data_IF_907372598623
#
_entry.id   IF_907372598623
#
_cell.length_a   1.000
_cell.length_b   1.000
_cell.length_c   1.000
_cell.angle_alpha   90.00
_cell.angle_beta   90.00
_cell.angle_gamma   90.00
#
_symmetry.space_group_name_H-M   'P 1'
#
loop_
_entity.id
_entity.type
_entity.pdbx_description
1 polymer ?
#
# COMPACT_ATOMS: atom_id res chain seq x y z
N UNK A 1 24.99 5.89 12.62
CA UNK A 1 24.45 4.18 12.95
C UNK A 1 23.05 4.72 11.81
N UNK A 2 23.37 3.51 10.27
CA UNK A 2 22.37 3.50 9.60
C UNK A 2 21.15 1.92 9.95
N UNK A 3 19.68 2.48 10.36
CA UNK A 3 18.77 1.38 10.63
C UNK A 3 18.14 1.21 9.02
N UNK A 4 18.49 -0.10 8.29
CA UNK A 4 17.57 -0.35 7.41
C UNK A 4 16.34 -0.68 7.94
N UNK A 5 15.14 0.00 7.86
CA UNK A 5 13.55 -0.31 7.70
C UNK A 5 13.14 -0.65 6.27
N UNK A 6 13.23 -2.16 6.42
CA UNK A 6 12.32 -2.95 5.26
C UNK A 6 10.91 -3.07 5.45
N UNK A 7 9.90 -2.40 4.70
CA UNK A 7 8.64 -3.11 4.56
C UNK A 7 7.82 -2.80 3.60
N UNK A 8 7.11 -3.24 3.52
CA UNK A 8 6.52 -3.70 1.88
C UNK A 8 4.90 -3.79 1.79
N UNK A 9 4.10 -3.16 0.85
CA UNK A 9 2.99 -3.50 0.45
C UNK A 9 2.48 -4.90 -0.28
N UNK A 10 1.56 -5.48 0.54
CA UNK A 10 1.04 -6.83 0.21
C UNK A 10 -0.30 -6.50 -0.07
N UNK A 11 -0.61 -6.33 -1.31
CA UNK A 11 -1.68 -5.91 -2.14
C UNK A 11 -2.22 -6.82 -3.28
N UNK A 12 -3.48 -7.10 -3.24
CA UNK A 12 -4.34 -7.42 -4.52
C UNK A 12 -5.75 -6.92 -4.70
N UNK A 13 -5.92 -6.53 -5.68
CA UNK A 13 -7.44 -6.21 -5.58
C UNK A 13 -8.62 -7.65 -6.21
N UNK A 14 -9.77 -6.72 -5.88
CA UNK A 14 -10.72 -8.13 -6.84
C UNK A 14 -11.18 -7.08 -7.83
N UNK A 15 -10.81 -8.06 -8.98
CA UNK A 15 -10.92 -7.70 -10.47
C UNK A 15 -12.60 -7.77 -10.89
N UNK A 16 -12.88 -6.80 -11.25
CA UNK A 16 -14.30 -6.93 -11.43
C UNK A 16 -14.59 -8.06 -13.04
N UNK A 17 -15.59 -8.64 -13.30
CA UNK A 17 -15.82 -9.34 -14.32
C UNK A 17 -16.28 -7.89 -15.64
N UNK A 18 -16.23 -8.54 -17.00
CA UNK A 18 -16.92 -7.34 -17.78
C UNK A 18 -18.51 -7.79 -17.75
N UNK A 19 -19.11 -6.14 -17.00
CA UNK A 19 -20.31 -5.93 -16.71
C UNK A 19 -20.62 -4.96 -17.56
N UNK A 20 -21.39 -5.30 -18.42
CA UNK A 20 -22.43 -4.20 -19.49
C UNK A 20 -23.74 -3.70 -18.81
N UNK A 21 -23.97 -3.09 -19.81
CA UNK A 21 -25.40 -2.59 -19.27
C UNK A 21 -26.40 -3.52 -19.49
N UNK A 22 -26.30 -4.65 -19.91
CA UNK A 22 -27.49 -5.53 -19.91
C UNK A 22 -27.42 -6.75 -18.81
N UNK A 23 -26.26 -6.32 -17.90
CA UNK A 23 -26.12 -7.14 -17.06
C UNK A 23 -26.69 -6.89 -15.58
N UNK A 24 -27.21 -7.85 -15.13
CA UNK A 24 -28.50 -7.83 -14.27
C UNK A 24 -28.26 -8.39 -12.71
N UNK A 25 -26.90 -9.29 -12.57
CA UNK A 25 -26.73 -10.51 -11.11
C UNK A 25 -26.07 -9.59 -10.57
N UNK A 26 -25.86 -9.94 -9.57
CA UNK A 26 -24.96 -9.43 -8.12
C UNK A 26 -24.13 -9.35 -8.21
N UNK A 27 -23.31 -10.59 -9.62
CA UNK A 27 -21.98 -11.28 -9.28
C UNK A 27 -20.80 -9.88 -9.87
N UNK A 28 -20.22 -9.35 -9.05
CA UNK A 28 -19.44 -8.23 -10.28
C UNK A 28 -17.83 -8.82 -9.99
N UNK A 29 -17.54 -9.52 -9.77
CA UNK A 29 -15.47 -9.66 -9.63
C UNK A 29 -15.99 -10.99 -10.46
N UNK A 30 -14.63 -11.23 -11.24
CA UNK A 30 -14.25 -12.37 -11.53
C UNK A 30 -13.01 -13.24 -10.94
N UNK A 31 -13.74 -13.99 -10.07
CA UNK A 31 -13.17 -15.20 -9.40
C UNK A 31 -12.33 -16.14 -10.02
N UNK A 32 -12.53 -16.17 -11.08
CA UNK A 32 -11.33 -17.14 -12.44
C UNK A 32 -10.11 -16.30 -12.30
N UNK A 33 -10.83 -15.03 -13.13
CA UNK A 33 -9.47 -14.36 -12.67
C UNK A 33 -8.60 -13.76 -11.77
N UNK A 34 -9.40 -13.63 -10.44
CA UNK A 34 -8.78 -13.46 -9.76
C UNK A 34 -7.75 -14.28 -8.77
N UNK A 35 -8.23 -16.14 -8.57
CA UNK A 35 -7.72 -16.70 -8.54
C UNK A 35 -6.54 -17.39 -9.46
N UNK A 36 -6.54 -17.28 -11.14
CA UNK A 36 -5.80 -17.87 -11.93
C UNK A 36 -4.38 -16.32 -11.65
N UNK A 37 -4.64 -15.01 -11.09
CA UNK A 37 -3.42 -14.15 -11.20
C UNK A 37 -2.90 -14.51 -9.73
N UNK A 38 -3.55 -14.35 -8.36
CA UNK A 38 -3.12 -14.76 -7.33
C UNK A 38 -2.21 -16.24 -7.29
N UNK A 39 -3.01 -17.05 -7.78
CA UNK A 39 -1.68 -18.45 -8.08
C UNK A 39 -0.52 -18.29 -8.85
N UNK A 40 -0.60 -17.15 -9.45
CA UNK A 40 0.65 -17.02 -10.76
C UNK A 40 1.55 -16.29 -9.77
N UNK A 41 1.07 -15.13 -9.18
CA UNK A 41 1.85 -14.23 -8.22
C UNK A 41 2.44 -15.06 -7.54
N UNK A 42 1.64 -16.00 -6.47
CA UNK A 42 2.20 -16.53 -5.22
C UNK A 42 3.10 -17.54 -5.81
N UNK A 43 3.35 -17.83 -7.02
CA UNK A 43 3.85 -18.51 -7.14
C UNK A 43 5.51 -18.20 -7.79
N UNK A 44 5.46 -17.10 -8.05
CA UNK A 44 6.59 -16.00 -8.80
C UNK A 44 7.25 -15.11 -7.50
N UNK A 45 6.27 -14.35 -6.77
CA UNK A 45 6.83 -13.79 -5.88
C UNK A 45 6.50 -13.87 -4.52
N UNK A 46 5.31 -14.23 -3.83
CA UNK A 46 4.65 -14.46 -2.70
C UNK A 46 5.59 -16.22 -1.82
N UNK A 47 5.71 -17.20 -2.49
CA UNK A 47 6.17 -18.27 -1.71
C UNK A 47 7.86 -18.00 -1.73
N UNK A 48 8.51 -17.79 -3.05
CA UNK A 48 9.94 -17.68 -3.34
C UNK A 48 10.58 -16.76 -2.07
N UNK A 49 9.91 -15.51 -2.25
CA UNK A 49 10.45 -14.48 -1.45
C UNK A 49 9.76 -14.26 -0.12
N UNK A 50 8.93 -14.74 0.54
CA UNK A 50 8.38 -15.13 1.92
C UNK A 50 9.27 -16.43 2.66
N UNK A 51 9.09 -17.32 1.78
CA UNK A 51 10.24 -18.08 2.08
C UNK A 51 11.79 -17.48 2.42
N UNK A 52 12.33 -16.93 1.44
CA UNK A 52 13.37 -15.91 1.62
C UNK A 52 14.11 -15.40 2.51
N UNK A 53 12.48 -14.30 2.94
CA UNK A 53 12.33 -13.63 4.27
C UNK A 53 12.44 -14.43 5.72
N UNK A 54 11.98 -15.52 5.38
CA UNK A 54 12.01 -16.42 6.75
C UNK A 54 13.45 -17.16 7.04
N UNK A 55 14.12 -17.51 5.99
CA UNK A 55 15.23 -18.06 5.79
C UNK A 55 16.16 -17.28 6.36
N UNK A 56 16.34 -15.76 5.48
CA UNK A 56 17.20 -14.76 5.61
C UNK A 56 17.41 -14.23 7.61
N UNK A 57 15.76 -14.10 8.44
CA UNK A 57 15.62 -13.73 9.47
C UNK A 57 16.69 -15.11 10.48
N UNK A 58 16.15 -16.28 10.23
CA UNK A 58 16.85 -17.51 10.66
C UNK A 58 18.20 -17.56 10.80
N UNK A 59 19.05 -17.39 9.63
CA UNK A 59 20.62 -17.42 8.95
C UNK A 59 20.94 -16.28 10.22
N UNK A 60 20.04 -15.07 10.15
CA UNK A 60 21.16 -13.93 10.91
C UNK A 60 20.57 -14.07 12.46
N UNK A 61 19.99 -15.17 13.17
CA UNK A 61 19.74 -15.16 14.37
C UNK A 61 18.77 -13.86 14.67
N UNK A 62 17.94 -13.66 13.51
CA UNK A 62 16.40 -12.59 14.15
C UNK A 62 16.82 -11.10 14.05
N UNK A 63 18.22 -10.71 13.47
CA UNK A 63 19.04 -9.37 13.13
C UNK A 63 18.50 -8.67 11.89
N UNK A 64 18.32 -9.92 10.81
CA UNK A 64 17.23 -9.47 10.06
C UNK A 64 15.98 -9.11 9.78
N UNK A 65 15.00 -7.77 9.45
CA UNK A 65 13.62 -7.63 10.26
C UNK A 65 13.15 -6.91 8.90
N UNK A 66 12.16 -7.05 8.64
CA UNK A 66 11.12 -6.72 7.41
C UNK A 66 9.70 -6.84 8.43
N UNK A 67 8.79 -6.11 7.61
CA UNK A 67 7.98 -5.74 8.07
C UNK A 67 6.57 -5.70 6.62
N UNK A 68 5.28 -5.63 7.10
CA UNK A 68 4.39 -5.78 5.96
C UNK A 68 3.19 -5.30 6.50
N UNK A 69 3.04 -4.49 5.10
CA UNK A 69 1.28 -4.27 5.07
C UNK A 69 0.41 -5.00 4.21
N UNK A 70 -0.41 -6.23 4.84
CA UNK A 70 -0.90 -6.85 4.06
C UNK A 70 -2.63 -6.43 4.28
N UNK A 71 -3.18 -6.13 3.15
CA UNK A 71 -4.80 -5.80 2.71
C UNK A 71 -5.61 -6.65 3.49
N UNK A 72 -6.74 -6.21 3.40
CA UNK A 72 -7.93 -7.17 3.97
C UNK A 72 -8.41 -8.18 2.73
N UNK A 73 -8.23 -7.38 1.59
CA UNK A 73 -8.52 -8.39 -0.07
C UNK A 73 -7.46 -9.02 -0.27
N UNK A 74 -6.44 -8.91 -0.24
CA UNK A 74 -5.07 -9.57 -0.30
C UNK A 74 -5.14 -10.77 0.62
N UNK A 75 -5.16 -10.81 2.36
CA UNK A 75 -5.16 -11.73 3.09
C UNK A 75 -6.43 -12.72 2.93
N UNK A 76 -7.67 -12.17 2.49
CA UNK A 76 -8.82 -12.84 2.18
C UNK A 76 -8.52 -13.89 0.78
N UNK A 77 -8.12 -12.81 -0.33
CA UNK A 77 -7.65 -14.06 -1.37
C UNK A 77 -6.59 -15.50 -1.32
N UNK A 78 -5.31 -14.83 -0.53
CA UNK A 78 -4.64 -15.59 -0.22
C UNK A 78 -5.19 -17.00 0.62
N UNK A 79 -6.14 -16.72 2.08
CA UNK A 79 -6.36 -17.99 2.35
C UNK A 79 -7.45 -18.43 1.82
N UNK A 80 -8.01 -18.48 0.50
CA UNK A 80 -8.80 -18.77 -0.67
C UNK A 80 -7.77 -19.68 -1.61
N UNK A 81 -6.91 -19.35 -2.05
CA UNK A 81 -6.05 -19.49 -3.01
C UNK A 81 -4.32 -19.98 -2.90
N UNK A 82 -4.27 -19.81 -2.17
CA UNK A 82 -2.62 -19.56 -1.36
C UNK A 82 -2.61 -19.91 -0.28
N UNK A 83 -2.94 -20.94 1.16
CA UNK A 83 -2.94 -20.65 2.10
C UNK A 83 -1.80 -21.06 3.08
N UNK A 84 -1.24 -21.56 1.86
CA UNK A 84 0.54 -21.66 2.28
C UNK A 84 1.03 -20.86 2.65
N UNK A 85 0.56 -19.73 1.39
CA UNK A 85 1.63 -18.20 2.24
C UNK A 85 0.86 -18.23 3.28
N UNK A 86 -0.20 -17.78 3.84
CA UNK A 86 -0.27 -17.56 5.27
C UNK A 86 0.10 -17.97 5.90
N UNK A 87 0.82 -19.21 6.07
CA UNK A 87 1.35 -20.02 7.16
C UNK A 87 2.93 -20.02 7.18
N UNK A 88 3.52 -19.33 5.79
CA UNK A 88 4.81 -18.98 6.18
C UNK A 88 5.00 -17.59 6.41
N UNK A 89 4.12 -16.59 6.19
CA UNK A 89 3.76 -15.51 7.03
C UNK A 89 3.32 -15.34 8.25
N UNK A 90 2.72 -16.92 9.14
CA UNK A 90 2.66 -16.67 10.23
C UNK A 90 3.76 -17.16 11.12
N UNK A 91 4.50 -18.23 10.59
CA UNK A 91 6.08 -18.15 10.87
C UNK A 91 6.93 -17.28 10.77
N UNK A 92 6.59 -16.26 10.10
CA UNK A 92 7.65 -15.07 9.94
C UNK A 92 7.50 -14.23 11.11
N UNK A 93 5.64 -13.90 11.03
CA UNK A 93 5.73 -12.88 12.32
C UNK A 93 5.96 -13.51 13.99
N UNK A 94 5.90 -14.94 13.48
CA UNK A 94 6.21 -16.00 15.05
C UNK A 94 7.95 -15.88 15.48
N UNK A 95 8.38 -15.42 14.46
CA UNK A 95 10.01 -15.23 15.01
C UNK A 95 10.20 -13.63 15.88
N UNK A 96 9.52 -12.98 15.81
CA UNK A 96 9.42 -11.55 16.35
C UNK A 96 10.36 -10.24 15.58
N UNK A 97 10.78 -11.25 14.29
CA UNK A 97 11.59 -10.43 13.64
C UNK A 97 10.82 -9.74 12.32
N UNK A 98 9.61 -10.16 12.20
CA UNK A 98 8.68 -9.43 11.42
C UNK A 98 7.44 -8.76 12.15
N UNK A 99 7.86 -7.21 11.25
CA UNK A 99 5.85 -6.30 11.79
C UNK A 99 4.90 -5.97 11.27
N UNK A 100 3.93 -6.28 11.37
CA UNK A 100 2.38 -6.44 10.55
C UNK A 100 2.01 -4.58 10.45
N UNK A 101 2.06 -4.09 9.54
CA UNK A 101 1.42 -2.65 9.70
C UNK A 101 -0.01 -2.38 9.51
N UNK A 102 -0.58 -1.82 10.00
CA UNK A 102 -2.03 -1.28 9.53
C UNK A 102 -2.34 -0.49 8.74
N UNK A 103 -3.45 -0.61 7.73
CA UNK A 103 -4.13 -0.02 6.97
C UNK A 103 -5.27 -0.02 6.78
N UNK A 104 -6.00 0.34 5.81
CA UNK A 104 -7.70 0.21 5.35
C UNK A 104 -7.66 -1.34 5.09
N UNK A 105 -8.53 -1.98 5.46
CA UNK A 105 -8.94 -3.48 4.92
C UNK A 105 -8.99 -3.43 3.48
N UNK A 106 -9.33 -2.88 2.48
CA UNK A 106 -9.93 -2.68 1.42
C UNK A 106 -8.93 -1.57 0.35
N UNK A 107 -7.92 -1.34 0.89
CA UNK A 107 -6.47 -0.63 0.50
C UNK A 107 -7.77 0.74 -0.51
N UNK A 108 -8.25 1.37 0.39
CA UNK A 108 -9.81 2.26 -0.36
C UNK A 108 -8.82 3.66 0.25
N UNK A 109 -9.82 4.22 -1.06
CA UNK A 109 -9.38 5.99 -0.80
C UNK A 109 -10.38 6.79 0.22
N UNK A 110 -11.11 5.86 1.28
CA UNK A 110 -11.88 6.30 1.88
C UNK A 110 -11.93 7.25 2.80
N UNK A 111 -10.50 7.47 3.41
CA UNK A 111 -10.31 8.64 4.38
C UNK A 111 -10.64 9.95 3.38
N UNK A 112 -10.60 10.28 2.05
CA UNK A 112 -10.94 11.11 1.51
C UNK A 112 -12.17 11.65 1.42
N UNK A 113 -12.94 10.51 0.96
CA UNK A 113 -14.31 10.64 1.21
C UNK A 113 -15.46 10.28 2.46
N UNK A 114 -14.97 9.55 2.91
CA UNK A 114 -15.96 8.94 4.43
C UNK A 114 -14.80 8.73 5.60
N UNK A 115 -15.02 9.56 6.31
CA UNK A 115 -14.22 9.50 7.67
C UNK A 115 -14.80 8.01 8.71
N UNK A 116 -15.90 8.23 8.67
CA UNK A 116 -16.70 6.92 9.05
C UNK A 116 -16.56 5.70 8.32
N UNK A 117 -16.07 5.60 6.98
CA UNK A 117 -15.88 4.15 6.52
C UNK A 117 -14.31 4.32 6.73
N UNK A 118 -13.75 5.32 6.62
CA UNK A 118 -12.56 4.61 6.65
C UNK A 118 -12.37 4.15 7.93
N UNK A 119 -12.92 4.84 9.31
CA UNK A 119 -12.53 3.96 10.75
C UNK A 119 -12.79 2.65 10.84
N UNK A 120 -14.10 2.40 9.69
CA UNK A 120 -14.54 1.00 9.98
C UNK A 120 -13.74 0.11 8.88
N UNK A 121 -12.90 0.59 8.44
CA UNK A 121 -11.81 -0.56 7.25
C UNK A 121 -10.35 -0.87 8.05
N UNK A 122 -10.04 0.68 9.08
CA UNK A 122 -8.66 0.64 9.77
C UNK A 122 -9.47 -0.67 10.75
N UNK A 123 -10.48 -0.62 11.70
CA UNK A 123 -10.70 -1.47 12.44
C UNK A 123 -10.84 -2.88 12.41
N UNK A 124 -11.78 -3.03 11.01
CA UNK A 124 -11.91 -4.71 10.32
C UNK A 124 -10.26 -5.05 9.99
N UNK A 125 -9.82 -4.02 9.44
CA UNK A 125 -7.72 -4.44 9.08
C UNK A 125 -7.66 -5.23 10.26
N UNK A 126 -7.49 -4.37 11.37
CA UNK A 126 -6.86 -4.52 12.89
C UNK A 126 -7.51 -5.92 13.51
N UNK A 127 -8.83 -6.13 13.03
CA UNK A 127 -9.28 -7.52 13.31
C UNK A 127 -8.54 -8.36 13.01
N UNK A 128 -8.68 -8.42 11.68
CA UNK A 128 -8.14 -9.72 10.45
C UNK A 128 -6.63 -9.84 10.97
N UNK A 129 -5.86 -9.04 10.91
CA UNK A 129 -4.53 -9.30 11.78
C UNK A 129 -4.66 -9.67 13.18
N UNK A 130 -5.26 -9.30 13.98
CA UNK A 130 -5.59 -10.30 15.38
C UNK A 130 -6.22 -11.65 15.34
N UNK A 131 -6.82 -11.72 14.14
CA UNK A 131 -7.71 -13.18 13.96
C UNK A 131 -6.47 -13.77 13.59
N UNK A 132 -5.70 -13.85 12.60
CA UNK A 132 -5.00 -14.70 11.29
C UNK A 132 -3.57 -14.49 11.72
N UNK A 133 -3.39 -13.27 13.09
CA UNK A 133 -1.56 -13.48 12.86
C UNK A 133 -1.17 -12.77 14.59
N UNK A 134 -2.56 -13.40 15.52
CA UNK A 134 -2.42 -12.74 16.79
C UNK A 134 -2.01 -11.28 17.57
N UNK A 135 -1.62 -10.45 16.41
CA UNK A 135 -1.09 -9.07 16.40
C UNK A 135 -2.05 -8.06 16.50
N UNK A 136 -1.75 -6.86 16.63
CA UNK A 136 -2.49 -5.55 16.33
C UNK A 136 -1.26 -4.36 16.10
N UNK A 137 -1.81 -4.31 15.21
CA UNK A 137 -0.68 -3.27 14.19
C UNK A 137 -0.17 -2.02 15.04
N UNK A 138 0.68 -1.42 15.34
CA UNK A 138 0.75 -0.09 15.96
C UNK A 138 1.50 0.90 14.98
N UNK A 139 1.71 0.85 13.74
CA UNK A 139 2.16 1.41 12.89
C UNK A 139 1.28 1.62 12.00
N UNK A 140 0.97 3.06 10.75
CA UNK A 140 -0.25 2.67 9.71
C UNK A 140 0.81 3.35 8.79
N UNK A 141 -0.20 2.51 7.79
CA UNK A 141 -0.27 3.76 6.02
C UNK A 141 -1.40 3.49 5.81
N UNK A 142 -1.72 4.78 5.43
CA UNK A 142 -3.26 4.43 4.75
C UNK A 142 -2.60 4.13 3.32
N UNK A 143 -3.92 3.81 2.25
CA UNK A 143 -3.36 3.57 1.35
C UNK A 143 -3.15 4.26 0.38
N UNK A 144 -2.11 3.60 -0.73
CA UNK A 144 -0.92 4.49 -1.71
C UNK A 144 -0.11 5.63 -0.81
N UNK A 145 0.34 5.37 0.13
CA UNK A 145 0.81 6.43 1.52
C UNK A 145 0.43 7.58 1.00
N UNK A 146 -1.01 7.68 1.24
CA UNK A 146 -1.74 9.34 0.58
C UNK A 146 -1.30 9.87 2.16
N UNK A 147 -0.99 10.58 1.98
CA UNK A 147 -1.17 11.57 3.45
C UNK A 147 -1.08 12.98 3.16
N UNK A 148 -1.84 13.73 4.49
CA UNK A 148 -1.63 15.02 4.66
C UNK A 148 -1.63 15.51 5.91
N UNK A 149 -1.81 16.37 6.60
CA UNK A 149 -1.48 16.95 7.75
C UNK A 149 -2.93 16.25 8.53
N UNK A 150 -4.14 16.45 8.31
CA UNK A 150 -5.39 16.28 8.31
C UNK A 150 -5.64 14.36 8.70
N UNK A 151 -4.66 13.56 7.86
CA UNK A 151 -4.58 12.43 8.30
C UNK A 151 -4.00 12.40 9.55
N UNK A 152 -2.97 12.72 9.52
CA UNK A 152 -1.85 12.77 10.82
C UNK A 152 -2.81 12.86 12.55
N UNK A 153 -3.81 14.24 11.72
CA UNK A 153 -4.39 14.70 13.40
C UNK A 153 -5.74 13.78 13.25
N UNK A 154 -6.27 12.88 12.30
CA UNK A 154 -7.11 12.17 12.15
C UNK A 154 -6.56 10.98 13.18
N UNK A 155 -5.87 10.15 12.74
CA UNK A 155 -4.55 8.88 13.37
C UNK A 155 -4.19 9.14 14.73
N UNK A 156 -3.85 10.38 15.16
CA UNK A 156 -3.35 10.90 16.62
C UNK A 156 -4.23 11.03 17.30
N UNK A 157 -6.10 11.30 16.83
CA UNK A 157 -7.29 11.42 17.69
C UNK A 157 -7.56 9.91 18.01
N UNK A 158 -7.14 9.16 16.96
CA UNK A 158 -8.02 7.94 17.12
C UNK A 158 -6.79 7.05 18.11
N UNK A 159 -5.69 7.00 18.56
CA UNK A 159 -4.90 6.91 19.48
C UNK A 159 -4.39 5.31 19.55
N UNK A 160 -4.31 5.05 18.44
CA UNK A 160 -4.52 3.28 18.34
C UNK A 160 -3.03 3.23 17.68
N UNK A 161 -2.17 4.02 16.75
CA UNK A 161 -1.03 3.96 16.48
C UNK A 161 -0.19 4.86 16.80
N UNK A 162 1.08 4.81 16.85
CA UNK A 162 2.54 5.51 16.84
C UNK A 162 3.11 6.16 16.28
N UNK A 163 2.47 5.90 14.77
CA UNK A 163 3.84 6.42 13.38
C UNK A 163 2.75 6.04 12.39
N UNK A 164 2.86 7.26 11.36
CA UNK A 164 2.41 7.05 10.21
C UNK A 164 3.72 6.89 8.97
N UNK A 165 3.59 5.96 8.16
CA UNK A 165 4.35 6.13 6.79
C UNK A 165 3.91 7.13 5.46
N UNK A 166 4.56 7.65 5.06
CA UNK A 166 4.76 8.35 3.97
C UNK A 166 5.45 8.95 3.33
N UNK A 167 4.93 9.48 2.32
CA UNK A 167 6.39 9.71 0.71
C UNK A 167 7.59 10.97 1.56
N UNK A 168 8.36 10.26 1.45
CA UNK A 168 9.67 11.91 1.81
C UNK A 168 9.77 12.94 0.39
N UNK A 169 8.83 13.33 0.31
CA UNK A 169 8.67 14.44 -0.89
C UNK A 169 9.68 15.40 -0.96
N UNK A 170 10.65 15.72 -1.65
CA UNK A 170 11.66 16.51 -1.76
C UNK A 170 11.23 17.70 -1.59
N UNK A 171 10.07 18.58 -2.13
CA UNK A 171 10.08 19.76 -2.60
C UNK A 171 9.23 20.04 -0.69
N UNK A 172 9.05 19.28 0.17
CA UNK A 172 8.43 19.33 1.56
C UNK A 172 9.40 19.11 2.20
N UNK A 173 10.67 18.41 2.22
CA UNK A 173 11.89 18.23 2.99
C UNK A 173 13.01 19.56 2.63
N UNK A 174 12.58 19.93 1.46
CA UNK A 174 14.06 21.00 1.28
C UNK A 174 15.28 20.20 1.38
N UNK A 175 15.86 20.60 2.57
CA UNK A 175 17.58 20.48 2.48
C UNK A 175 17.49 19.23 3.82
N UNK A 176 16.38 19.10 4.29
CA UNK A 176 16.00 17.62 5.03
C UNK A 176 16.27 16.37 4.39
N UNK A 177 16.38 15.32 4.96
CA UNK A 177 16.93 14.64 4.74
C UNK A 177 15.61 13.52 5.15
N UNK A 178 14.93 12.42 4.24
CA UNK A 178 14.05 11.58 4.71
C UNK A 178 14.60 10.70 5.90
N UNK A 179 15.97 10.12 5.91
CA UNK A 179 16.51 9.16 6.44
C UNK A 179 16.26 9.69 8.52
N UNK A 180 15.50 10.78 8.72
CA UNK A 180 15.18 10.76 10.12
C UNK A 180 13.70 10.72 10.61
N UNK A 181 13.16 10.80 11.81
CA UNK A 181 11.70 10.50 12.43
C UNK A 181 11.30 12.43 12.01
N UNK A 182 10.28 12.11 12.07
CA UNK A 182 9.54 13.53 11.65
C UNK A 182 8.56 13.50 12.81
N UNK A 183 7.49 14.63 12.95
CA UNK A 183 5.99 14.57 13.60
C UNK A 183 5.04 15.18 12.62
N UNK A 184 4.01 15.11 12.88
CA UNK A 184 3.01 16.19 11.68
C UNK A 184 3.60 17.35 13.16
N UNK A 185 2.99 18.76 12.43
CA UNK A 185 2.81 20.07 12.65
C UNK A 185 1.92 20.16 14.05
N UNK A 186 2.35 20.92 14.96
CA UNK A 186 1.14 20.85 16.10
C UNK A 186 1.70 21.41 17.36
N UNK A 187 1.37 21.37 18.60
CA UNK A 187 2.34 22.30 19.67
C UNK A 187 2.66 20.91 20.84
N UNK A 188 3.87 21.50 21.45
CA UNK A 188 3.97 20.58 22.22
C UNK A 188 5.85 19.88 21.93
N UNK A 189 6.34 19.35 22.44
CA UNK A 189 7.86 18.93 22.77
C UNK A 189 7.73 17.93 21.81
N UNK A 190 8.59 17.67 20.66
CA UNK A 190 8.48 16.14 19.17
C UNK A 190 8.28 15.23 19.69
N UNK A 191 9.21 15.00 20.30
CA UNK A 191 9.45 13.72 21.64
C UNK A 191 7.92 13.11 21.50
N UNK A 192 7.45 13.90 22.43
CA UNK A 192 5.75 13.59 23.37
C UNK A 192 4.98 13.44 22.16
N UNK A 193 4.91 13.63 20.85
CA UNK A 193 4.04 14.12 20.02
C UNK A 193 3.28 12.89 20.03
N UNK A 194 1.87 12.85 19.48
CA UNK A 194 1.14 11.55 19.67
C UNK A 194 1.61 10.51 18.25
N UNK A 195 1.73 10.99 17.15
CA UNK A 195 2.17 10.20 16.29
C UNK A 195 3.73 10.71 15.52
N UNK A 196 4.15 9.94 15.62
CA UNK A 196 5.91 9.83 14.48
C UNK A 196 5.51 9.93 13.23
N UNK A 197 6.56 10.48 12.53
CA UNK A 197 6.30 10.26 10.65
C UNK A 197 7.44 9.13 10.43
N UNK A 198 7.58 8.77 10.06
CA UNK A 198 8.74 7.35 9.09
C UNK A 198 8.50 8.25 7.58
N UNK A 199 9.54 8.48 6.98
CA UNK A 199 9.51 9.28 5.52
C UNK A 199 9.86 7.87 4.89
N UNK A 200 9.65 7.56 3.33
CA UNK A 200 10.47 7.02 2.80
C UNK A 200 10.95 6.82 1.78
N UNK A 201 12.24 6.28 1.91
CA UNK A 201 13.98 6.99 1.10
C UNK A 201 13.22 6.61 -0.21
N UNK A 202 12.29 7.25 -1.16
CA UNK A 202 11.90 7.37 -2.24
C UNK A 202 12.93 6.74 -3.73
N UNK A 203 14.22 7.23 -3.28
CA UNK A 203 15.14 7.10 -4.12
C UNK A 203 16.30 5.67 -3.80
N UNK A 204 16.27 5.01 -2.88
CA UNK A 204 17.14 3.77 -2.99
C UNK A 204 15.40 2.50 -2.70
N UNK A 205 14.23 2.69 -2.87
CA UNK A 205 13.64 2.23 -2.70
C UNK A 205 13.08 1.61 -4.46
N UNK A 206 13.27 3.20 -5.22
CA UNK A 206 13.06 3.00 -6.41
C UNK A 206 13.76 2.45 -7.30
N UNK A 207 15.56 2.37 -6.65
CA UNK A 207 16.42 1.58 -6.90
C UNK A 207 16.37 0.27 -7.13
N UNK A 208 15.68 -0.35 -6.18
CA UNK A 208 15.23 -1.64 -6.24
C UNK A 208 14.09 -2.31 -6.85
N UNK A 209 13.18 -1.11 -6.43
CA UNK A 209 11.62 -1.65 -7.15
C UNK A 209 11.90 -1.38 -8.94
N UNK A 210 12.17 -0.59 -9.25
CA UNK A 210 12.61 -0.54 -10.97
C UNK A 210 13.33 -0.43 -11.39
N UNK A 211 14.52 0.28 -10.65
CA UNK A 211 15.73 0.15 -11.31
C UNK A 211 16.70 -0.90 -11.52
N UNK A 212 16.78 -1.50 -11.04
CA UNK A 212 17.32 -3.25 -10.64
C UNK A 212 17.60 -3.77 -11.91
N UNK A 213 16.83 -4.15 -12.68
CA UNK A 213 16.86 -4.85 -14.09
C UNK A 213 17.27 -3.62 -15.31
N UNK A 214 17.40 -2.09 -15.01
CA UNK A 214 17.34 -1.55 -16.17
C UNK A 214 19.17 -1.36 -16.57
N UNK A 215 19.33 -1.91 -17.73
CA UNK A 215 20.74 -1.94 -17.99
C UNK A 215 21.36 0.07 -18.91
N UNK A 216 20.24 0.51 -18.86
CA UNK A 216 20.61 2.08 -18.84
C UNK A 216 20.93 2.82 -18.00
N UNK A 217 20.20 2.36 -16.73
CA UNK A 217 20.92 3.17 -15.59
C UNK A 217 22.18 3.38 -15.10
N UNK A 218 22.89 4.30 -15.12
CA UNK A 218 23.91 4.68 -14.83
C UNK A 218 24.88 3.57 -13.57
N UNK A 219 24.35 3.88 -12.77
CA UNK A 219 24.45 2.60 -11.68
C UNK A 219 24.67 1.03 -11.55
N UNK A 220 23.41 0.58 -13.01
CA UNK A 220 24.01 -1.03 -13.27
C UNK A 220 24.91 -1.52 -13.72
N UNK A 221 25.19 -2.96 -13.10
CA UNK A 221 24.53 -3.56 -12.11
C UNK A 221 24.18 -3.02 -10.83
N UNK A 222 23.36 -3.34 -10.32
CA UNK A 222 22.91 -2.96 -8.77
C UNK A 222 23.09 -4.53 -8.16
N UNK A 223 24.23 -4.37 -7.04
CA UNK A 223 24.92 -5.29 -6.61
C UNK A 223 24.71 -4.68 -4.80
N UNK A 224 24.67 -6.02 -4.24
CA UNK A 224 23.96 -5.77 -3.15
C UNK A 224 25.29 -4.82 -1.86
N UNK A 225 26.60 -5.10 -2.14
CA UNK A 225 27.80 -4.39 -1.51
C UNK A 225 27.54 -3.08 -2.26
N UNK A 226 27.44 -2.31 -3.49
CA UNK A 226 26.80 -1.60 -3.99
C UNK A 226 26.15 -0.54 -3.20
N UNK A 227 24.47 -1.23 -2.86
CA UNK A 227 23.78 -0.64 -2.01
C UNK A 227 23.85 -0.54 -0.60
N UNK A 228 24.36 -1.48 -0.04
CA UNK A 228 25.00 -1.45 1.31
C UNK A 228 26.00 -0.40 1.76
N UNK A 229 26.20 -0.14 0.29
CA UNK A 229 27.23 0.83 0.56
C UNK A 229 27.05 2.32 0.64
N UNK A 230 25.83 2.74 -0.16
CA UNK A 230 24.90 3.94 -0.32
C UNK A 230 24.08 4.02 0.99
N UNK A 231 23.49 2.89 1.69
CA UNK A 231 22.97 2.87 2.71
C UNK A 231 24.00 3.16 3.92
N UNK A 232 25.29 2.73 3.69
CA UNK A 232 26.24 3.48 5.08
C UNK A 232 26.60 4.96 4.81
N UNK A 233 26.45 5.38 3.59
CA UNK A 233 26.45 7.15 3.24
C UNK A 233 25.42 8.13 4.07
N UNK A 234 24.27 7.43 4.72
CA UNK A 234 23.61 7.42 5.61
C UNK A 234 23.72 8.09 6.87
N UNK A 235 25.47 7.35 7.18
CA UNK A 235 25.67 7.85 8.33
C UNK A 235 26.35 9.19 8.41
N UNK A 236 25.87 10.11 9.41
CA UNK A 236 26.22 11.05 9.57
C UNK A 236 25.73 11.78 9.06
N UNK A 237 24.59 11.84 8.50
CA UNK A 237 22.97 12.71 7.91
C UNK A 237 21.94 11.48 7.69
N UNK A 238 21.63 11.34 8.90
CA UNK A 238 20.57 10.40 8.94
C UNK A 238 20.84 9.02 9.48
N UNK A 239 19.75 8.45 9.97
CA UNK A 239 19.77 7.30 11.26
C UNK A 239 18.74 6.18 10.69
N UNK A 240 18.12 6.22 9.88
CA UNK A 240 16.61 5.50 9.51
C UNK A 240 16.87 5.15 7.91
N UNK A 241 17.19 3.97 6.92
CA UNK A 241 17.02 4.01 5.64
C UNK A 241 15.68 3.55 5.32
N UNK A 242 14.50 4.27 5.36
CA UNK A 242 13.08 3.57 5.47
C UNK A 242 12.60 2.96 3.58
N UNK A 243 12.98 1.69 3.79
CA UNK A 243 12.68 1.17 2.33
C UNK A 243 11.10 0.64 2.02
N UNK A 244 10.24 1.33 1.40
CA UNK A 244 8.65 1.27 0.92
C UNK A 244 8.94 0.33 -0.35
N UNK A 245 8.39 -0.69 -1.20
CA UNK A 245 7.84 -0.82 -2.26
C UNK A 245 6.42 -1.95 -2.15
N UNK A 246 6.10 -2.31 -3.27
CA UNK A 246 5.24 -3.81 -3.46
C UNK A 246 5.80 -4.64 -3.21
N UNK A 247 5.41 -5.91 -2.34
CA UNK A 247 6.16 -7.21 -2.49
C UNK A 247 6.54 -7.59 -3.31
N UNK A 248 5.43 -7.23 -4.02
CA UNK A 248 5.80 -8.03 -6.05
C UNK A 248 6.85 -7.55 -6.83
N UNK A 249 7.62 -6.47 -5.83
CA UNK A 249 9.13 -6.29 -6.61
C UNK A 249 10.03 -7.67 -6.59
N UNK A 250 9.95 -8.72 -5.57
CA UNK A 250 10.71 -9.70 -5.79
C UNK A 250 9.94 -10.72 -6.35
N UNK A 251 10.07 -11.14 -7.60
CA UNK A 251 9.45 -12.28 -8.08
C UNK A 251 8.14 -11.71 -9.51
N UNK A 252 7.75 -10.54 -9.01
CA UNK A 252 7.05 -10.29 -10.26
C UNK A 252 7.15 -8.88 -11.20
N UNK A 253 7.48 -8.07 -10.38
CA UNK A 253 7.91 -6.81 -11.17
C UNK A 253 9.59 -6.76 -11.75
N UNK A 254 10.61 -7.06 -11.12
CA UNK A 254 11.78 -7.82 -11.10
C UNK A 254 11.78 -9.26 -10.93
N UNK A 255 11.85 -9.86 -12.17
CA UNK A 255 11.73 -11.23 -12.88
C UNK A 255 13.35 -12.03 -12.17
N UNK A 256 12.64 -13.62 -11.59
CA UNK A 256 14.08 -14.51 -11.00
C UNK A 256 15.32 -14.23 -11.71
N UNK A 257 15.33 -14.04 -12.98
CA UNK A 257 16.25 -14.09 -13.52
C UNK A 257 17.51 -13.14 -13.76
N UNK A 258 16.68 -12.01 -13.66
CA UNK A 258 17.52 -10.69 -12.93
C UNK A 258 18.14 -10.94 -11.85
N UNK A 259 17.96 -11.60 -11.29
CA UNK A 259 18.83 -11.73 -10.17
C UNK A 259 18.91 -11.07 -8.60
N UNK A 260 17.40 -10.80 -8.34
CA UNK A 260 16.70 -9.99 -7.53
C UNK A 260 16.77 -10.63 -6.34
N UNK A 261 16.59 -11.96 -6.43
CA UNK A 261 16.81 -13.51 -5.29
C UNK A 261 18.18 -13.14 -4.57
N UNK A 262 18.85 -13.38 -5.23
CA UNK A 262 20.49 -13.22 -5.40
C UNK A 262 20.90 -11.90 -4.64
N UNK A 263 20.31 -11.02 -4.88
CA UNK A 263 20.43 -9.69 -4.21
C UNK A 263 20.33 -9.63 -2.62
N UNK A 264 18.73 -9.86 -2.69
CA UNK A 264 18.07 -9.98 -1.73
C UNK A 264 19.01 -10.90 -0.42
N UNK A 265 19.13 -11.83 -0.97
CA UNK A 265 19.81 -13.18 -0.18
C UNK A 265 21.35 -12.44 -0.01
N UNK A 266 22.41 -11.71 -0.73
CA UNK A 266 23.26 -10.98 -0.20
C UNK A 266 23.22 -10.07 0.89
N UNK A 267 22.08 -9.15 0.44
CA UNK A 267 22.07 -7.51 1.10
C UNK A 267 22.56 -7.72 2.68
N UNK A 268 21.84 -8.16 3.80
CA UNK A 268 21.47 -8.29 4.91
C UNK A 268 22.95 -8.15 5.32
N UNK A 269 23.70 -9.10 4.70
CA UNK A 269 25.29 -10.04 4.99
C UNK A 269 26.17 -8.37 4.85
N UNK A 270 25.79 -7.89 3.16
CA UNK A 270 26.85 -6.95 2.58
C UNK A 270 25.98 -5.11 3.57
N UNK A 271 24.92 -4.90 4.23
CA UNK A 271 24.82 -4.01 5.10
C UNK A 271 25.87 -4.20 6.43
N UNK A 272 25.71 -5.56 6.81
CA UNK A 272 26.47 -5.83 8.06
C UNK A 272 28.03 -6.04 8.31
N UNK A 273 28.66 -6.04 7.05
CA UNK A 273 29.83 -6.21 6.94
C UNK A 273 30.58 -4.94 6.30
N UNK A 274 29.37 -3.79 5.39
CA UNK A 274 29.94 -2.22 5.39
C UNK A 274 30.19 -1.43 6.37
N UNK A 275 29.24 -1.82 7.87
CA UNK A 275 30.12 -1.44 8.86
C UNK A 275 29.86 -1.84 9.88
N UNK A 276 30.60 -3.01 10.16
CA UNK A 276 30.47 -3.79 11.53
C UNK A 276 29.97 -3.80 12.94
N UNK A 277 28.68 -4.11 13.50
CA UNK A 277 28.60 -3.50 14.41
C UNK A 277 27.77 -2.00 14.81
N UNK A 278 27.80 -1.60 13.63
CA UNK A 278 26.85 -0.36 13.84
C UNK A 278 25.66 -0.49 12.60
N UNK A 279 25.43 -0.84 11.30
CA UNK A 279 24.81 -0.79 10.29
C UNK A 279 23.60 -1.61 11.12
N UNK A 280 22.66 -2.18 11.40
CA UNK A 280 21.47 -2.83 11.51
C UNK A 280 20.10 -3.13 10.63
N UNK A 281 19.12 -4.07 11.03
CA UNK A 281 17.61 -3.90 10.48
C UNK A 281 16.75 -3.71 11.71
N UNK A 282 15.86 -2.98 11.34
CA UNK A 282 15.11 -2.63 12.73
C UNK A 282 13.65 -2.52 11.79
N UNK A 283 13.10 -2.94 12.55
CA UNK A 283 10.71 -2.64 12.24
C UNK A 283 10.66 -1.20 12.58
N UNK A 284 9.41 -0.83 11.91
CA UNK A 284 9.24 0.17 12.48
C UNK A 284 8.96 0.87 13.79
N UNK A 285 8.24 0.00 14.79
CA UNK A 285 8.30 0.52 15.80
C UNK A 285 9.58 0.59 16.58
N UNK A 286 10.88 -0.46 16.22
CA UNK A 286 11.94 -0.11 16.94
C UNK A 286 12.64 0.79 16.40
N UNK A 287 13.07 1.72 15.32
CA UNK A 287 13.00 3.17 14.89
C UNK A 287 12.61 3.58 15.60
N UNK A 288 11.10 3.98 16.50
CA UNK A 288 10.78 5.15 17.17
C UNK A 288 10.79 4.53 18.66
N UNK A 289 11.62 3.36 19.54
CA UNK A 289 11.72 3.13 20.28
C UNK A 289 13.73 3.64 20.46
N UNK A 290 14.10 3.84 19.34
CA UNK A 290 15.82 3.53 18.90
C UNK A 290 15.81 5.37 19.05
N UNK A 291 15.07 6.43 17.89
CA UNK A 291 15.21 7.67 18.02
C UNK A 291 14.38 8.35 17.98
N UNK A 292 15.21 9.78 18.12
CA UNK A 292 13.75 10.58 18.93
C UNK A 292 13.53 11.29 17.46
N UNK A 293 12.35 12.14 16.98
CA UNK A 293 11.79 12.74 15.64
C UNK A 293 13.09 14.23 16.00
N UNK A 294 13.38 14.82 14.51
CA UNK A 294 14.06 16.13 14.56
C UNK A 294 13.68 17.10 14.38
N UNK A 295 12.24 16.94 13.64
CA UNK A 295 11.08 17.97 13.47
C UNK A 295 10.16 17.64 12.82
N UNK A 296 8.85 19.36 12.48
CA UNK A 296 8.25 18.83 11.85
C UNK A 296 7.98 18.59 10.18
N UNK A 297 7.18 17.52 9.77
CA UNK A 297 7.10 17.70 8.74
C UNK A 297 5.43 17.52 7.91
N UNK A 298 5.72 19.59 7.90
CA UNK A 298 4.22 19.53 7.02
C UNK A 298 3.71 19.39 6.08
N UNK A 299 2.84 18.76 5.84
CA UNK A 299 2.16 18.59 4.38
C UNK A 299 1.21 19.00 4.23
N UNK A 300 0.71 20.38 3.96
CA UNK A 300 -0.77 21.08 3.94
C UNK A 300 -1.54 20.38 3.22
N UNK A 301 -1.25 20.01 1.86
CA UNK A 301 -1.77 19.14 0.42
C UNK A 301 -2.17 17.94 0.35
N UNK A 302 -2.59 17.04 -0.36
CA UNK A 302 -2.37 15.51 -0.22
C UNK A 302 -1.27 15.08 -0.94
N UNK A 303 -0.35 14.31 -0.45
CA UNK A 303 0.31 14.07 -1.43
C UNK A 303 0.43 12.22 -1.62
N UNK A 304 1.15 11.15 -2.18
CA UNK A 304 0.92 9.95 -2.21
C UNK A 304 2.49 9.75 -3.12
N UNK A 305 2.85 7.85 -2.73
CA UNK A 305 3.64 7.81 -3.18
C UNK A 305 4.19 7.42 -4.56
N UNK A 306 2.62 7.90 -5.45
CA UNK A 306 2.54 7.33 -7.26
C UNK A 306 3.06 8.64 -7.41
N UNK A 307 3.13 8.31 -9.13
CA UNK A 307 3.87 9.16 -10.34
C UNK A 307 5.07 10.07 -9.55
N UNK A 308 5.72 11.21 -10.91
CA UNK A 308 6.63 11.98 -10.28
C UNK A 308 6.28 13.05 -9.85
N UNK A 309 5.11 13.69 -9.45
CA UNK A 309 4.31 14.40 -9.16
C UNK A 309 3.98 14.22 -7.32
N UNK A 310 3.98 12.83 -7.44
CA UNK A 310 3.89 12.63 -6.07
C UNK A 310 1.78 13.56 -4.83
N UNK A 311 0.86 12.89 -5.61
CA UNK A 311 0.32 13.75 -5.46
C UNK A 311 -1.27 12.63 -6.10
N UNK A 312 -2.50 13.13 -5.27
CA UNK A 312 -3.37 12.27 -5.88
C UNK A 312 -4.17 12.16 -7.21
N UNK A 313 -3.01 12.47 -8.29
CA UNK A 313 -3.77 12.75 -9.64
C UNK A 313 -3.57 11.16 -10.54
N UNK A 314 -2.94 10.16 -9.59
CA UNK A 314 -2.94 8.96 -10.30
C UNK A 314 -4.65 8.13 -9.81
N UNK A 315 -5.25 8.68 -9.20
CA UNK A 315 -6.58 8.10 -8.85
C UNK A 315 -7.62 9.33 -9.02
N UNK A 316 -7.38 10.72 -8.97
CA UNK A 316 -8.27 11.92 -8.93
C UNK A 316 -7.35 12.97 -10.11
N UNK A 317 -7.55 12.26 -11.26
CA UNK A 317 -6.50 13.11 -11.83
C UNK A 317 -7.46 14.17 -12.96
N UNK A 318 -8.39 13.45 -13.75
CA UNK A 318 -9.38 13.42 -13.88
C UNK A 318 -10.94 13.61 -14.03
N UNK A 319 -11.16 14.14 -15.21
CA UNK A 319 -13.22 13.95 -14.58
C UNK A 319 -13.92 12.85 -14.41
N UNK A 320 -13.30 11.56 -15.16
CA UNK A 320 -13.96 11.08 -15.36
C UNK A 320 -13.81 9.56 -13.82
N UNK A 321 -12.43 9.77 -13.42
CA UNK A 321 -12.61 9.68 -11.95
C UNK A 321 -13.09 10.32 -10.67
N UNK A 322 -12.84 11.38 -10.75
CA UNK A 322 -13.75 12.68 -10.10
C UNK A 322 -15.27 12.04 -10.06
N UNK A 323 -15.90 11.69 -11.18
CA UNK A 323 -17.07 11.42 -11.17
C UNK A 323 -17.41 9.83 -11.14
N UNK A 324 -16.43 8.35 -11.51
CA UNK A 324 -16.71 7.44 -10.52
C UNK A 324 -16.37 7.59 -9.08
N UNK A 325 -15.53 8.00 -8.60
CA UNK A 325 -15.09 8.68 -6.87
C UNK A 325 -16.35 8.82 -6.38
N UNK A 326 -17.13 9.61 -7.04
CA UNK A 326 -18.27 10.54 -6.35
C UNK A 326 -19.31 9.70 -6.05
N UNK A 327 -19.69 9.11 -7.29
CA UNK A 327 -20.97 8.42 -7.67
C UNK A 327 -20.80 6.77 -6.83
N UNK A 328 -19.70 6.17 -6.46
CA UNK A 328 -18.89 5.38 -5.58
C UNK A 328 -19.26 6.07 -4.02
N UNK A 329 -18.84 6.52 -3.41
CA UNK A 329 -19.13 7.53 -2.47
C UNK A 329 -20.27 7.55 -1.93
N UNK A 330 -20.96 8.53 -2.76
CA UNK A 330 -22.24 8.61 -2.99
C UNK A 330 -23.48 7.47 -1.79
N UNK A 331 -22.75 6.85 -2.50
CA UNK A 331 -23.53 4.95 -2.23
C UNK A 331 -23.54 4.17 -1.00
N UNK A 332 -22.62 5.06 -0.02
CA UNK A 332 -22.15 4.31 1.49
C UNK A 332 -23.62 4.38 2.52
N UNK A 333 -24.44 5.38 2.42
CA UNK A 333 -25.52 5.75 3.05
C UNK A 333 -26.31 4.58 2.41
N UNK A 334 -27.25 4.59 1.05
CA UNK A 334 -28.40 3.19 0.76
C UNK A 334 -27.61 1.96 0.32
N UNK A 335 -26.35 2.13 0.52
CA UNK A 335 -25.82 0.64 0.52
C UNK A 335 -25.49 -0.03 2.24
N UNK A 336 -25.33 0.83 2.95
CA UNK A 336 -25.08 0.28 4.55
C UNK A 336 -26.90 0.43 5.05
N UNK A 337 -27.87 1.30 4.07
CA UNK A 337 -29.35 0.77 5.13
C UNK A 337 -29.46 -0.64 4.28
N UNK A 338 -29.25 -0.66 3.08
CA UNK A 338 -29.67 -2.10 2.20
C UNK A 338 -29.37 -3.25 2.63
N UNK A 339 -27.83 -3.71 3.29
CA UNK A 339 -27.57 -4.10 3.84
C UNK A 339 -27.90 -4.52 5.36
N UNK A 340 -28.55 -3.57 6.14
CA UNK A 340 -29.07 -3.65 7.81
C UNK A 340 -30.79 -4.04 7.03
N UNK A 341 -31.30 -3.75 5.78
CA UNK A 341 -32.47 -4.35 5.50
C UNK A 341 -32.41 -5.80 4.89
N UNK A 342 -31.14 -6.58 5.22
CA UNK A 342 -30.90 -7.50 5.07
C UNK A 342 -30.01 -8.21 3.83
N UNK A 343 -29.52 -7.55 3.11
CA UNK A 343 -28.43 -7.71 2.02
C UNK A 343 -27.46 -7.96 2.62
N UNK A 344 -26.63 -9.15 2.74
CA UNK A 344 -25.56 -9.21 3.67
C UNK A 344 -24.50 -8.99 2.67
N UNK A 345 -24.24 -8.50 1.23
CA UNK A 345 -23.38 -9.09 0.42
C UNK A 345 -23.22 -7.47 -0.26
N UNK A 346 -23.97 -6.92 -0.26
CA UNK A 346 -24.08 -5.92 -0.55
C UNK A 346 -22.70 -4.52 -0.19
N UNK A 347 -22.70 -4.46 1.31
CA UNK A 347 -21.71 -3.49 2.00
C UNK A 347 -20.66 -4.11 1.22
N UNK A 348 -20.00 -5.51 1.39
CA UNK A 348 -19.07 -6.32 0.98
C UNK A 348 -18.22 -5.79 -0.93
N UNK A 349 -19.61 -5.91 -1.47
CA UNK A 349 -19.31 -5.66 -2.89
C UNK A 349 -18.97 -4.27 -2.72
N UNK A 350 -19.77 -3.25 -1.86
CA UNK A 350 -19.12 -1.68 -2.50
C UNK A 350 -17.79 -1.62 -1.78
N UNK A 351 -17.70 -2.31 -0.91
CA UNK A 351 -16.31 -1.97 -0.18
C UNK A 351 -15.09 -2.34 -1.15
N UNK A 352 -15.30 -3.34 -1.98
CA UNK A 352 -14.45 -4.60 -2.92
C UNK A 352 -13.66 -3.33 -4.23
N UNK A 353 -15.06 -2.45 -4.44
CA UNK A 353 -15.30 -1.49 -5.52
C UNK A 353 -14.60 -0.26 -5.02
N UNK A 354 -14.55 -0.04 -3.28
CA UNK A 354 -13.45 1.09 -2.80
C UNK A 354 -12.17 0.97 -3.08
N UNK A 355 -11.38 -0.01 -3.43
CA UNK A 355 -10.07 -0.47 -3.40
C UNK A 355 -10.03 0.74 -4.98
N UNK A 356 -8.65 1.65 -4.19
CA UNK A 356 -7.88 2.48 -5.36
C UNK A 356 -7.74 2.07 -6.58
N UNK A 357 -7.22 0.41 -6.73
CA UNK A 357 -6.85 -0.19 -8.34
C UNK A 357 -8.22 0.59 -9.17
N UNK A 358 -9.35 0.24 -8.93
CA UNK A 358 -10.44 0.51 -10.12
C UNK A 358 -10.41 2.00 -10.16
N UNK A 359 -10.57 3.22 -10.02
CA UNK A 359 -9.71 4.45 -10.12
C UNK A 359 -8.42 4.70 -11.29
N UNK A 360 -7.31 3.92 -10.14
CA UNK A 360 -6.09 4.50 -11.14
C UNK A 360 -6.49 3.42 -12.45
N UNK A 361 -6.76 2.49 -13.03
CA UNK A 361 -7.48 1.83 -14.01
C UNK A 361 -8.02 3.15 -15.06
N UNK A 362 -8.90 4.25 -14.26
CA UNK A 362 -9.13 5.42 -15.20
C UNK A 362 -8.35 6.59 -15.68
N UNK A 363 -7.21 6.01 -14.66
CA UNK A 363 -6.08 7.24 -15.07
C UNK A 363 -5.41 7.38 -16.09
N UNK A 364 -5.79 8.67 -17.19
CA UNK A 364 -5.27 8.69 -18.28
C UNK A 364 -3.66 9.26 -18.91
N UNK A 365 -3.04 9.60 -17.86
CA UNK A 365 -2.00 10.60 -17.78
C UNK A 365 -1.23 9.59 -18.60
N UNK A 366 -0.81 8.48 -18.67
CA UNK A 366 0.38 7.23 -19.46
C UNK A 366 -0.60 7.05 -20.12
N UNK A 367 -1.15 7.07 -20.94
CA UNK A 367 -2.07 6.51 -22.40
C UNK A 367 -0.85 7.96 -23.20
N UNK A 368 -0.38 8.71 -23.28
CA UNK A 368 0.45 9.08 -24.13
C UNK A 368 2.36 8.84 -23.80
N UNK A 369 2.53 7.97 -22.73
CA UNK A 369 3.45 7.36 -22.93
C UNK A 369 3.79 5.78 -22.60
N UNK A 370 2.91 5.34 -23.06
CA UNK A 370 3.27 3.67 -23.54
C UNK A 370 3.08 2.66 -22.31
N UNK A 371 4.29 2.43 -21.47
CA UNK A 371 4.64 1.33 -21.54
C UNK A 371 4.56 0.86 -20.03
N UNK A 372 3.86 1.67 -18.60
CA UNK A 372 4.04 1.24 -17.41
C UNK A 372 2.49 0.95 -17.02
N UNK A 373 1.63 1.46 -17.62
CA UNK A 373 0.05 1.16 -16.89
C UNK A 373 -0.56 -0.02 -17.86
N UNK A 374 0.03 -0.77 -18.78
CA UNK A 374 -0.49 -1.70 -19.60
C UNK A 374 -0.20 -2.81 -18.89
N UNK A 375 0.73 -3.20 -17.66
CA UNK A 375 1.10 -4.11 -17.60
C UNK A 375 0.36 -5.01 -15.99
N UNK A 376 -0.65 -3.32 -15.11
CA UNK A 376 -1.10 -3.48 -14.40
C UNK A 376 -2.82 -3.56 -14.48
N UNK A 377 -3.03 -3.09 -15.56
CA UNK A 377 -4.71 -2.73 -15.92
C UNK A 377 -5.47 -3.96 -16.22
N UNK A 378 -6.47 -4.29 -16.39
CA UNK A 378 -7.19 -5.57 -17.22
C UNK A 378 -7.77 -4.97 -18.60
N UNK A 379 -7.93 -3.86 -18.68
CA UNK A 379 -8.92 -3.24 -19.47
C UNK A 379 -7.43 -2.66 -20.47
N UNK A 380 -8.72 -2.73 -21.61
CA UNK A 380 -7.50 -2.03 -23.30
C UNK A 380 -7.22 -0.89 -22.99
N UNK A 381 -8.09 0.11 -22.33
CA UNK A 381 -8.39 1.48 -22.19
C UNK A 381 -8.72 1.87 -20.92
N UNK A 382 -8.24 2.92 -20.04
CA UNK A 382 -8.84 4.17 -19.15
C UNK A 382 -10.84 4.19 -19.56
N UNK A 383 -11.19 4.06 -20.49
CA UNK A 383 -12.62 4.30 -20.88
C UNK A 383 -13.02 2.93 -20.80
N UNK A 384 -12.45 2.00 -21.28
CA UNK A 384 -13.27 0.83 -21.07
C UNK A 384 -13.16 0.33 -19.67
N UNK A 385 -12.56 0.81 -18.51
CA UNK A 385 -12.25 0.46 -17.35
C UNK A 385 -13.34 1.20 -16.86
N UNK A 386 -13.22 2.74 -17.51
CA UNK A 386 -14.63 3.28 -16.28
C UNK A 386 -16.27 3.29 -16.53
N UNK A 387 -16.22 2.40 -18.02
CA UNK A 387 -17.37 2.21 -18.30
C UNK A 387 -18.18 0.60 -17.71
N UNK A 388 -16.50 -0.25 -17.74
CA UNK A 388 -17.12 -1.44 -16.99
C UNK A 388 -17.34 -1.26 -15.25
N UNK A 389 -17.00 -0.01 -14.38
CA UNK A 389 -17.16 0.17 -13.24
C UNK A 389 -18.49 0.91 -13.42
N UNK A 390 -18.73 2.30 -14.22
CA UNK A 390 -19.98 2.86 -13.89
C UNK A 390 -21.34 1.40 -14.26
N UNK A 391 -20.82 0.48 -14.80
CA UNK A 391 -22.30 -0.18 -15.37
C UNK A 391 -22.52 -1.10 -13.84
N UNK A 392 -21.32 -1.50 -13.45
CA UNK A 392 -21.36 -2.37 -11.76
C UNK A 392 -21.92 -1.28 -11.07
N UNK A 393 -21.74 0.36 -10.54
CA UNK A 393 -21.86 1.26 -9.88
C UNK A 393 -23.77 0.98 -10.14
N UNK A 394 -23.97 1.40 -11.30
CA UNK A 394 -25.50 1.63 -11.48
C UNK A 394 -26.51 0.32 -11.56
N UNK A 395 -26.04 -0.83 -11.15
CA UNK A 395 -26.93 -1.99 -10.71
C UNK A 395 -26.55 -1.86 -9.53
N UNK A 396 -25.15 -1.47 -8.53
CA UNK A 396 -25.16 -1.57 -7.25
C UNK A 396 -26.16 -0.36 -6.55
N UNK A 397 -26.64 0.74 -7.57
CA UNK A 397 -27.62 2.06 -6.97
C UNK A 397 -28.71 0.99 -7.10
N UNK A 398 -29.27 0.72 -8.08
CA UNK A 398 -30.20 -0.36 -8.24
C UNK A 398 -30.64 -1.24 -7.17
N UNK A 399 -30.04 -1.40 -6.47
CA UNK A 399 -29.33 -3.05 -5.99
C UNK A 399 -29.95 -2.58 -4.59
N UNK A 400 -29.08 -1.07 -4.04
CA UNK A 400 -29.18 -0.65 -2.92
C UNK A 400 -30.56 -0.07 -2.69
N UNK A 401 -31.38 0.38 -3.91
CA UNK A 401 -32.64 0.87 -3.93
C UNK A 401 -32.34 2.54 -4.66
N UNK A 402 -31.32 2.35 -4.72
CA UNK A 402 -31.54 4.53 -5.82
C UNK A 402 -32.28 4.31 -6.41
N UNK A 403 -33.54 4.85 -6.65
CA UNK A 403 -34.12 4.96 -8.00
C UNK A 403 -33.30 5.70 -9.28
N UNK A 404 -33.80 5.68 -10.43
CA UNK A 404 -33.31 6.78 -11.50
C UNK A 404 -33.64 8.42 -10.61
N UNK A 405 -32.50 8.94 -10.65
CA UNK A 405 -33.04 10.27 -10.59
C UNK A 405 -34.18 11.03 -11.04
N UNK A 406 -35.44 11.15 -11.67
CA UNK A 406 -36.19 11.51 -12.36
C UNK A 406 -35.60 12.47 -13.21
N UNK A 407 -35.41 12.45 -14.05
CA UNK A 407 -34.96 13.19 -15.06
C UNK A 407 -36.16 14.04 -15.34
N UNK A 408 -35.82 15.41 -14.54
CA UNK A 408 -36.93 16.82 -14.66
C UNK A 408 -38.18 16.13 -15.58
N UNK A 409 -39.53 16.23 -14.83
CA UNK A 409 -40.41 16.52 -15.80
C UNK A 409 -40.63 17.78 -16.32
N UNK A 410 -39.97 17.79 -17.08
CA UNK A 410 -40.07 19.33 -18.08
C UNK A 410 -41.59 19.73 -18.32
N UNK A 411 -41.85 20.98 -18.16
CA UNK A 411 -43.45 21.02 -18.31
C UNK A 411 -43.86 20.78 -19.30
N UNK A 412 -45.45 20.19 -19.43
CA UNK A 412 -46.15 21.02 -20.18
C UNK A 412 -47.01 22.26 -20.46
#
# INVERSE_FOLDING_TARGET
MASVCFYFEFHQPYRLRRYSVFSTDPFYFDNEANEKIMRKVADKCYRPATAKMLDLVRRHDGRFRCSYSITGTALSQLEMWAPDVVDTLKRLVDTGACELIGETSHHSLSFLFSRAEFDQQVDLHQKRMQEVFGVTPRIFRNTELIYSNALAEHIARRGQHRAIICEGVDRLLGFRSPNYLYVPPGEGDLADRPVKLLLKNYRLSDDIAFRFSNRGWKEWPLSAEKFAGWVNQINGDGFCCNLFMDYETFGEHQWADTGIFEFLDALPGAVYDTNHGHNDFLTPSQLLDCYEPVGEYDVPHWISWADSERDLSAWLGNPIQDGAAKELYDLEGPVKERHKAGDPYILEDWRKLTTSDHLYYMCTKYWSDGDVHKYFSPYDSPYDAYINFMNVIDHLKSRAGVGPALRAKSAR
#
